data_IF_043214369575
#
_entry.id   IF_043214369575
#
_cell.length_a   1.000
_cell.length_b   1.000
_cell.length_c   1.000
_cell.angle_alpha   90.00
_cell.angle_beta   90.00
_cell.angle_gamma   90.00
#
_symmetry.space_group_name_H-M   'P 1'
#
loop_
_entity.id
_entity.type
_entity.pdbx_description
1 polymer ?
#
# COMPACT_ATOMS: atom_id res chain seq x y z
N UNK A 1 -28.83 15.69 27.22
CA UNK A 1 -28.23 14.51 26.37
C UNK A 1 -27.33 16.02 25.27
N UNK A 2 -25.74 16.17 25.13
CA UNK A 2 -25.47 17.12 24.24
C UNK A 2 -25.62 16.24 22.62
N UNK A 3 -25.21 17.26 21.88
CA UNK A 3 -25.53 16.54 20.58
C UNK A 3 -24.28 17.26 19.41
N UNK A 4 -24.10 16.74 19.30
CA UNK A 4 -23.29 17.43 17.80
C UNK A 4 -23.44 16.75 16.45
N UNK A 5 -23.50 17.46 15.39
CA UNK A 5 -23.83 16.90 14.03
C UNK A 5 -24.74 15.84 13.90
N UNK A 6 -26.21 16.06 15.20
CA UNK A 6 -27.40 15.08 15.17
C UNK A 6 -26.53 13.78 15.81
N UNK A 7 -25.61 13.79 16.63
CA UNK A 7 -25.10 12.43 16.84
C UNK A 7 -25.27 12.92 18.49
N UNK A 8 -26.25 11.81 19.33
CA UNK A 8 -26.16 12.01 20.84
C UNK A 8 -25.15 11.37 21.17
N UNK A 9 -24.55 12.42 21.97
CA UNK A 9 -23.25 12.57 22.86
C UNK A 9 -23.52 11.15 24.16
N UNK A 10 -23.51 9.50 24.01
CA UNK A 10 -23.53 8.85 25.03
C UNK A 10 -22.30 8.82 25.46
N UNK A 11 -21.80 8.45 27.01
CA UNK A 11 -20.85 7.85 27.30
C UNK A 11 -20.10 6.73 26.91
N UNK A 12 -20.16 6.76 26.02
CA UNK A 12 -19.01 5.99 25.30
C UNK A 12 -17.73 6.85 25.51
N UNK A 13 -17.01 6.31 26.18
CA UNK A 13 -15.63 6.67 26.76
C UNK A 13 -14.84 5.44 26.22
N UNK A 14 -14.11 5.50 24.79
CA UNK A 14 -13.20 4.56 24.44
C UNK A 14 -11.63 5.39 25.37
N UNK A 15 -11.29 4.59 26.18
CA UNK A 15 -9.77 5.03 26.14
C UNK A 15 -8.91 4.66 24.88
N UNK A 16 -7.83 5.70 24.89
CA UNK A 16 -7.14 5.97 24.38
C UNK A 16 -6.23 4.62 24.20
N UNK A 17 -6.22 3.85 22.61
CA UNK A 17 -5.85 2.37 22.49
C UNK A 17 -6.95 1.61 22.26
N UNK A 18 -8.22 1.66 22.96
CA UNK A 18 -9.33 1.07 22.92
C UNK A 18 -9.81 0.67 21.40
N UNK A 19 -10.19 -0.40 21.17
CA UNK A 19 -10.58 -0.88 19.77
C UNK A 19 -12.53 -1.19 19.89
N UNK A 20 -13.04 -0.40 18.96
CA UNK A 20 -14.30 -0.47 18.65
C UNK A 20 -14.65 -0.91 17.47
N UNK A 21 -15.48 -2.66 17.30
CA UNK A 21 -15.75 -2.99 15.98
C UNK A 21 -16.73 -2.07 15.50
N UNK A 22 -17.04 -2.14 13.97
CA UNK A 22 -17.62 -1.18 13.35
C UNK A 22 -18.32 -1.93 12.07
N UNK A 23 -19.91 -1.73 12.68
CA UNK A 23 -20.77 -2.88 11.31
C UNK A 23 -20.80 -1.98 10.29
N UNK A 24 -20.92 -2.96 9.17
CA UNK A 24 -21.31 -2.51 7.91
C UNK A 24 -22.64 -2.40 7.63
N UNK A 25 -22.91 -1.45 6.83
CA UNK A 25 -24.27 -0.75 6.60
C UNK A 25 -24.32 -1.11 4.64
N UNK A 26 -25.56 -1.12 3.63
CA UNK A 26 -25.39 -0.86 3.17
C UNK A 26 -25.35 1.26 2.39
N UNK A 27 -24.18 1.15 2.00
CA UNK A 27 -24.08 2.80 1.70
C UNK A 27 -22.68 3.44 2.16
N UNK A 28 -22.71 4.30 2.65
CA UNK A 28 -22.10 5.66 3.20
C UNK A 28 -22.56 4.78 5.02
N UNK A 29 -21.07 3.83 5.50
CA UNK A 29 -20.87 3.34 6.58
C UNK A 29 -20.87 4.30 7.74
N UNK A 30 -19.61 5.08 7.26
CA UNK A 30 -18.91 6.42 8.28
C UNK A 30 -19.12 7.49 7.73
N UNK A 31 -19.32 8.82 8.90
CA UNK A 31 -18.78 9.55 8.79
C UNK A 31 -17.96 10.64 9.80
N UNK A 32 -16.94 10.59 9.19
CA UNK A 32 -15.60 11.65 10.21
C UNK A 32 -16.20 13.31 10.24
N UNK A 33 -16.58 13.83 11.14
CA UNK A 33 -16.74 15.42 11.19
C UNK A 33 -16.33 15.93 12.62
N UNK A 34 -15.60 16.98 11.63
CA UNK A 34 -14.87 18.12 11.94
C UNK A 34 -15.07 18.96 12.97
N UNK A 35 -15.05 19.70 13.80
CA UNK A 35 -15.92 20.86 14.52
C UNK A 35 -14.38 21.99 14.88
N UNK A 36 -14.67 22.83 14.81
CA UNK A 36 -13.81 24.18 16.10
C UNK A 36 -14.02 25.36 16.10
N UNK A 37 -13.97 25.95 17.62
CA UNK A 37 -14.52 27.10 17.49
C UNK A 37 -13.27 28.07 17.87
N UNK A 38 -12.68 29.60 18.00
CA UNK A 38 -12.16 30.25 17.79
C UNK A 38 -12.29 31.05 19.36
N UNK A 39 -11.38 31.62 20.04
CA UNK A 39 -11.50 32.67 21.09
C UNK A 39 -11.60 34.00 20.43
N UNK A 40 -12.59 34.93 21.28
CA UNK A 40 -13.07 35.94 20.52
C UNK A 40 -12.14 36.83 20.09
N UNK A 41 -12.18 37.41 19.09
CA UNK A 41 -10.86 38.32 18.08
C UNK A 41 -9.20 37.66 18.05
N UNK A 42 -9.29 36.24 17.79
CA UNK A 42 -7.79 35.67 17.92
C UNK A 42 -8.25 35.31 16.15
N UNK A 43 -7.32 35.57 15.77
CA UNK A 43 -6.74 35.68 14.31
C UNK A 43 -7.21 33.92 13.84
N UNK A 44 -8.08 33.29 13.01
CA UNK A 44 -8.67 32.17 12.75
C UNK A 44 -7.52 30.64 12.26
N UNK A 45 -7.50 29.78 12.33
CA UNK A 45 -6.72 29.00 12.25
C UNK A 45 -7.50 27.37 11.01
N UNK A 46 -7.04 27.25 10.67
CA UNK A 46 -7.82 26.72 9.41
C UNK A 46 -7.40 25.22 9.70
N UNK A 47 -8.41 24.06 9.89
CA UNK A 47 -8.37 22.77 10.44
C UNK A 47 -8.42 22.47 8.99
N UNK A 48 -7.73 21.34 8.61
CA UNK A 48 -7.53 20.77 7.75
C UNK A 48 -8.58 19.25 8.18
N UNK A 49 -9.24 18.49 7.42
CA UNK A 49 -9.57 17.03 7.68
C UNK A 49 -9.04 16.11 6.83
N UNK A 50 -7.94 14.95 7.45
CA UNK A 50 -7.80 14.14 6.41
C UNK A 50 -7.80 12.56 6.27
N UNK A 51 -7.74 12.26 5.58
CA UNK A 51 -8.13 10.26 5.63
C UNK A 51 -7.01 9.62 4.84
N UNK A 52 -6.06 9.59 5.54
CA UNK A 52 -4.98 8.52 4.44
C UNK A 52 -5.10 6.92 4.72
N UNK A 53 -5.28 6.35 3.31
CA UNK A 53 -6.10 4.67 2.96
C UNK A 53 -4.59 4.14 3.01
N UNK A 54 -4.43 3.35 3.58
CA UNK A 54 -3.11 2.03 3.39
C UNK A 54 -3.91 0.81 3.24
N UNK A 55 -2.79 0.19 2.14
CA UNK A 55 -2.66 -1.44 2.47
C UNK A 55 -2.14 -2.38 3.75
N UNK A 56 -1.95 -3.55 3.63
CA UNK A 56 -1.40 -4.24 4.70
C UNK A 56 -0.38 -4.10 5.47
N UNK A 57 0.63 -3.82 4.42
CA UNK A 57 1.67 -3.52 4.50
C UNK A 57 2.05 -1.93 5.34
N UNK A 58 1.13 -1.10 4.98
CA UNK A 58 1.21 -0.08 5.72
C UNK A 58 1.79 1.38 4.72
N UNK A 59 2.03 0.76 3.10
CA UNK A 59 1.89 1.26 2.08
C UNK A 59 0.28 2.07 1.88
N UNK A 60 1.26 3.80 1.57
CA UNK A 60 0.02 4.57 0.85
C UNK A 60 -0.36 3.86 -0.10
N UNK A 61 -1.78 3.61 -0.38
CA UNK A 61 -2.38 3.54 -1.61
C UNK A 61 -3.35 4.61 -2.23
N UNK A 62 -3.88 5.68 -1.20
CA UNK A 62 -4.82 6.69 -1.94
C UNK A 62 -4.78 7.93 -0.07
N UNK A 63 -4.90 8.73 -0.84
CA UNK A 63 -5.65 10.17 0.46
C UNK A 63 -6.98 11.09 0.10
N UNK A 64 -7.72 10.60 0.71
CA UNK A 64 -8.75 12.48 0.72
C UNK A 64 -8.27 13.34 1.89
N UNK A 65 -8.60 14.56 1.22
CA UNK A 65 -8.12 15.89 1.81
C UNK A 65 -8.71 16.89 0.70
N UNK A 66 -8.60 18.13 1.62
CA UNK A 66 -8.72 19.27 0.83
C UNK A 66 -8.85 19.56 -0.62
N UNK A 67 -8.07 19.24 -1.36
CA UNK A 67 -7.00 19.27 -2.55
C UNK A 67 -7.62 17.87 -2.92
N UNK A 68 -7.99 17.44 -2.77
CA UNK A 68 -8.53 15.35 -3.23
C UNK A 68 -9.81 15.18 -2.70
N UNK A 69 -10.73 15.18 -2.76
CA UNK A 69 -12.27 15.55 -2.51
C UNK A 69 -12.40 14.26 -2.74
N UNK A 70 -12.34 13.29 -3.64
CA UNK A 70 -12.20 11.96 -3.77
C UNK A 70 -11.13 10.69 -3.60
N UNK A 71 -11.85 10.03 -3.11
CA UNK A 71 -10.49 8.47 -2.91
C UNK A 71 -11.10 7.07 -3.12
N UNK A 72 -10.39 6.32 -3.31
CA UNK A 72 -10.67 5.22 -3.62
C UNK A 72 -11.69 4.66 -4.63
N UNK A 73 -12.01 5.55 -5.72
CA UNK A 73 -12.87 5.46 -7.08
C UNK A 73 -14.08 5.90 -6.29
N UNK A 74 -14.18 6.74 -5.07
CA UNK A 74 -15.17 7.95 -4.93
C UNK A 74 -15.87 7.13 -3.47
N UNK A 75 -15.43 5.91 -3.07
CA UNK A 75 -15.57 5.31 -1.60
C UNK A 75 -15.19 6.21 -0.51
N UNK A 76 -14.32 6.80 -0.61
CA UNK A 76 -14.05 8.26 0.33
C UNK A 76 -14.57 9.79 -0.24
N UNK A 77 -15.21 10.72 0.24
CA UNK A 77 -15.60 11.60 -0.22
C UNK A 77 -15.45 13.13 0.97
N UNK A 78 -14.79 13.85 0.73
CA UNK A 78 -14.56 15.02 1.43
C UNK A 78 -16.03 15.89 0.90
N UNK A 79 -16.24 17.09 1.88
CA UNK A 79 -17.12 17.66 1.44
C UNK A 79 -16.80 19.50 1.54
N UNK A 80 -15.44 19.09 1.22
CA UNK A 80 -14.60 20.43 0.76
C UNK A 80 -14.21 21.25 2.05
N UNK A 81 -13.21 22.44 1.88
CA UNK A 81 -12.53 22.98 2.97
C UNK A 81 -13.57 24.08 3.42
N UNK A 82 -13.14 24.03 4.77
CA UNK A 82 -14.26 24.88 5.50
C UNK A 82 -13.19 25.99 6.21
N UNK A 83 -13.07 27.26 6.26
CA UNK A 83 -11.69 28.22 6.83
C UNK A 83 -12.42 29.26 8.06
N UNK A 84 -13.74 28.65 7.78
CA UNK A 84 -13.89 29.99 8.98
C UNK A 84 -14.65 29.21 10.61
N UNK A 85 -15.05 27.99 10.18
CA UNK A 85 -15.77 27.16 11.68
C UNK A 85 -17.13 27.80 12.19
N UNK A 86 -17.68 28.67 11.24
CA UNK A 86 -19.05 29.08 11.03
C UNK A 86 -19.92 28.24 10.80
N UNK A 87 -20.24 27.10 10.57
CA UNK A 87 -21.19 26.06 9.94
C UNK A 87 -22.05 26.03 10.79
N UNK A 88 -23.27 25.28 10.41
CA UNK A 88 -24.20 24.91 11.60
C UNK A 88 -23.59 23.26 11.40
N UNK A 89 -23.01 22.60 12.47
CA UNK A 89 -22.87 21.24 12.09
C UNK A 89 -21.43 21.17 12.52
N UNK A 90 -21.14 20.26 11.81
CA UNK A 90 -19.72 19.96 11.52
C UNK A 90 -19.38 20.76 10.04
N UNK A 91 -18.24 21.71 10.53
CA UNK A 91 -17.61 22.45 9.53
C UNK A 91 -16.89 21.77 8.38
N UNK A 92 -15.63 20.55 8.53
CA UNK A 92 -15.46 19.48 7.52
C UNK A 92 -16.21 18.18 7.38
N UNK A 93 -16.78 17.22 6.79
CA UNK A 93 -16.89 16.26 6.73
C UNK A 93 -16.24 14.90 5.57
N UNK A 94 -16.09 13.80 6.32
CA UNK A 94 -15.62 12.72 5.29
C UNK A 94 -16.41 11.82 5.45
N UNK A 95 -17.09 11.31 4.13
CA UNK A 95 -17.46 9.98 4.38
C UNK A 95 -16.70 8.79 3.48
N UNK A 96 -17.57 7.78 4.22
CA UNK A 96 -16.94 6.85 3.64
C UNK A 96 -17.72 5.09 3.46
N UNK A 97 -17.79 4.78 2.72
CA UNK A 97 -18.49 3.55 1.79
C UNK A 97 -17.21 2.72 2.22
N UNK A 98 -17.81 1.41 3.20
CA UNK A 98 -16.49 0.66 3.81
C UNK A 98 -17.09 -0.77 2.72
N UNK A 99 -17.79 -0.97 2.19
CA UNK A 99 -18.55 -2.19 1.41
C UNK A 99 -17.84 -1.78 -0.15
N UNK A 100 -17.34 -0.56 -0.77
CA UNK A 100 -16.81 -0.16 -2.25
C UNK A 100 -15.31 -0.11 -2.26
N UNK A 101 -14.71 -0.42 -0.81
CA UNK A 101 -13.63 -0.50 -0.64
C UNK A 101 -12.92 -1.75 -1.19
N UNK A 102 -11.45 -1.37 -2.20
CA UNK A 102 -10.14 -2.10 -2.79
C UNK A 102 -10.15 -3.38 -1.48
N UNK A 103 -10.73 -4.62 -1.51
CA UNK A 103 -10.05 -5.27 -0.42
C UNK A 103 -8.46 -5.61 0.12
N UNK A 104 -8.01 -5.05 -0.91
CA UNK A 104 -6.19 -4.61 -0.56
C UNK A 104 -6.28 -3.43 0.64
N UNK A 105 -7.03 -2.60 0.66
CA UNK A 105 -7.09 -1.58 1.53
C UNK A 105 -7.68 -2.12 2.98
N UNK A 106 -6.55 -2.00 3.57
CA UNK A 106 -6.48 -2.35 5.26
C UNK A 106 -6.81 -1.79 6.31
N UNK A 107 -6.16 -0.91 5.97
CA UNK A 107 -5.93 0.88 7.21
C UNK A 107 -6.60 2.14 6.50
N UNK A 108 -7.03 2.45 7.66
CA UNK A 108 -7.31 4.18 7.13
C UNK A 108 -6.86 5.07 8.03
N UNK A 109 -5.92 5.41 8.61
CA UNK A 109 -5.93 7.09 9.19
C UNK A 109 -6.10 8.09 9.50
N UNK A 110 -7.48 8.62 10.18
CA UNK A 110 -7.42 9.63 10.25
C UNK A 110 -6.71 10.92 11.17
N UNK A 111 -6.65 11.93 10.43
CA UNK A 111 -5.38 13.31 10.91
C UNK A 111 -6.31 14.91 10.69
N UNK A 112 -6.02 15.01 11.48
CA UNK A 112 -6.49 16.99 11.36
C UNK A 112 -5.36 17.53 12.00
N UNK A 113 -4.74 18.46 10.71
CA UNK A 113 -4.08 19.28 10.88
C UNK A 113 -4.35 20.78 10.83
N UNK A 114 -3.55 21.93 11.63
CA UNK A 114 -3.78 23.24 11.02
C UNK A 114 -3.05 23.35 10.29
N UNK A 115 -3.78 23.54 8.93
CA UNK A 115 -2.90 23.81 7.95
C UNK A 115 -2.04 25.56 7.67
N UNK A 116 -3.27 26.26 7.51
CA UNK A 116 -2.67 27.83 7.91
C UNK A 116 -3.36 28.44 9.18
N UNK A 117 -2.70 29.53 9.79
CA UNK A 117 -2.90 29.74 10.96
C UNK A 117 -2.23 29.52 12.06
N UNK A 118 -0.82 28.49 12.03
CA UNK A 118 0.14 28.46 12.79
C UNK A 118 -0.34 26.86 13.62
N UNK A 119 -0.73 26.90 15.20
CA UNK A 119 -0.99 25.62 15.75
C UNK A 119 -2.18 25.58 16.37
N UNK A 120 -2.90 24.81 16.86
CA UNK A 120 -4.02 24.27 17.94
C UNK A 120 -4.18 25.31 19.12
N UNK A 121 -2.67 26.01 19.49
CA UNK A 121 -2.67 27.28 20.37
C UNK A 121 -3.87 28.37 20.57
N UNK A 122 -3.82 28.94 19.45
CA UNK A 122 -5.49 29.64 19.24
C UNK A 122 -6.45 29.17 18.91
N UNK A 123 -7.17 27.79 18.83
CA UNK A 123 -8.40 27.57 19.16
C UNK A 123 -8.61 27.10 20.30
N UNK A 124 -10.14 27.19 20.52
CA UNK A 124 -10.52 27.50 21.78
C UNK A 124 -11.32 26.32 22.25
N UNK A 125 -11.52 25.29 20.86
CA UNK A 125 -12.51 23.94 20.77
C UNK A 125 -12.49 23.41 19.63
N UNK A 126 -12.10 22.10 20.02
CA UNK A 126 -11.79 21.33 18.50
C UNK A 126 -12.32 20.40 19.00
N UNK A 127 -13.08 19.35 18.34
CA UNK A 127 -13.33 17.77 18.32
C UNK A 127 -13.45 17.21 17.10
N UNK A 128 -13.33 15.90 16.67
CA UNK A 128 -13.15 14.99 15.56
C UNK A 128 -13.89 13.64 16.25
N UNK A 129 -15.02 13.93 15.14
CA UNK A 129 -16.43 12.73 15.53
C UNK A 129 -16.24 11.47 14.56
N UNK A 130 -16.20 10.23 15.00
CA UNK A 130 -16.70 9.47 13.68
C UNK A 130 -17.87 9.06 14.61
N UNK A 131 -18.72 8.51 13.18
CA UNK A 131 -19.93 7.98 13.21
C UNK A 131 -20.16 6.67 12.68
N UNK A 132 -21.32 5.75 13.02
CA UNK A 132 -21.54 4.75 12.09
C UNK A 132 -23.32 5.48 11.65
N UNK A 133 -23.09 5.58 10.21
CA UNK A 133 -24.63 6.26 9.59
C UNK A 133 -25.75 4.92 9.45
N UNK A 134 -25.50 3.91 10.32
CA UNK A 134 -27.06 3.10 10.53
C UNK A 134 -27.47 2.62 9.55
N UNK A 135 -27.47 3.40 8.40
CA UNK A 135 -28.30 2.92 7.34
C UNK A 135 -29.80 4.17 6.92
N UNK A 136 -30.18 4.15 6.22
CA UNK A 136 -31.36 5.19 6.19
C UNK A 136 -32.73 5.55 7.05
N UNK A 137 -32.71 6.30 7.57
CA UNK A 137 -33.56 6.85 8.71
C UNK A 137 -33.45 6.31 10.05
N UNK A 138 -32.40 5.77 10.47
CA UNK A 138 -31.62 5.56 12.24
C UNK A 138 -30.93 6.30 12.31
N UNK A 139 -30.71 7.19 13.64
CA UNK A 139 -29.69 8.04 13.44
C UNK A 139 -28.11 7.60 13.63
N UNK A 140 -27.44 8.92 13.41
CA UNK A 140 -25.95 7.71 13.46
C UNK A 140 -25.65 7.71 14.69
N UNK A 141 -24.72 6.53 15.07
CA UNK A 141 -24.28 5.80 16.17
C UNK A 141 -22.62 6.53 16.50
N UNK A 142 -22.62 6.78 17.53
CA UNK A 142 -21.22 7.19 17.74
C UNK A 142 -20.18 6.17 17.94
N UNK A 143 -19.02 5.95 17.01
CA UNK A 143 -18.24 5.64 17.39
C UNK A 143 -16.85 5.76 18.19
N UNK A 144 -16.35 7.45 18.18
CA UNK A 144 -15.18 7.90 18.40
C UNK A 144 -15.72 9.39 18.65
N UNK A 145 -15.58 10.37 19.71
CA UNK A 145 -15.78 12.15 19.87
C UNK A 145 -14.12 11.86 20.95
N UNK A 146 -13.05 12.17 19.90
CA UNK A 146 -11.54 12.99 20.19
C UNK A 146 -12.12 14.18 20.39
N UNK A 147 -11.60 14.68 21.57
CA UNK A 147 -11.27 16.06 21.86
C UNK A 147 -9.76 16.39 21.30
N UNK A 148 -9.17 17.26 20.08
CA UNK A 148 -8.57 17.77 19.99
C UNK A 148 -8.06 18.81 20.92
N UNK A 149 -6.24 18.13 21.12
CA UNK A 149 -5.87 19.23 21.95
C UNK A 149 -5.51 20.52 21.74
N UNK A 150 -6.35 21.51 22.24
CA UNK A 150 -5.99 22.75 22.18
C UNK A 150 -4.99 23.69 23.11
N UNK A 151 -4.91 24.86 22.93
CA UNK A 151 -4.08 25.17 23.70
C UNK A 151 -2.49 25.10 23.28
N UNK A 152 -2.42 23.92 22.71
CA UNK A 152 -0.66 23.47 22.28
C UNK A 152 -0.07 23.54 21.24
N UNK A 153 1.34 23.73 21.34
CA UNK A 153 2.42 24.09 20.34
C UNK A 153 1.72 23.19 19.47
N UNK A 154 1.03 21.99 18.82
CA UNK A 154 0.78 20.80 18.18
C UNK A 154 0.45 21.69 16.71
N UNK A 155 0.56 21.08 15.44
CA UNK A 155 -0.12 21.65 14.57
C UNK A 155 -0.89 20.25 13.76
N UNK A 156 -0.86 19.19 14.10
CA UNK A 156 -1.24 17.78 13.65
C UNK A 156 -1.58 17.21 14.86
N UNK A 157 -2.91 16.29 14.54
CA UNK A 157 -3.29 14.68 15.50
C UNK A 157 -3.66 14.01 14.79
N UNK A 158 -3.08 12.85 15.19
CA UNK A 158 -3.32 11.74 14.52
C UNK A 158 -4.66 11.11 15.18
N UNK A 159 -6.27 11.01 14.67
CA UNK A 159 -7.25 10.77 16.12
C UNK A 159 -7.45 9.16 16.13
N UNK A 160 -7.72 8.45 14.75
CA UNK A 160 -7.27 7.20 15.32
C UNK A 160 -6.86 6.40 13.89
N UNK A 161 -7.08 4.92 14.10
CA UNK A 161 -6.63 3.84 12.70
C UNK A 161 -8.08 2.86 12.19
N UNK A 162 -8.93 3.10 11.29
CA UNK A 162 -9.59 2.13 11.44
C UNK A 162 -8.94 1.10 10.37
N UNK A 163 -9.03 0.28 11.12
CA UNK A 163 -8.56 -1.48 10.54
C UNK A 163 -9.30 -2.77 10.11
N UNK A 164 -9.10 -3.51 9.34
CA UNK A 164 -9.57 -4.74 8.89
C UNK A 164 -8.49 -5.86 10.07
N UNK A 165 -9.69 -6.16 10.89
CA UNK A 165 -9.19 -7.67 11.96
C UNK A 165 -9.53 -8.59 11.13
N UNK A 166 -8.23 -9.01 10.47
CA UNK A 166 -7.55 -9.86 9.59
C UNK A 166 -7.49 -9.58 7.98
N UNK A 167 -7.11 -10.75 6.98
CA UNK A 167 -6.22 -10.37 5.96
C UNK A 167 -7.42 -10.60 5.16
N UNK A 168 -8.68 -10.60 5.12
CA UNK A 168 -9.99 -11.34 4.19
C UNK A 168 -11.03 -10.08 4.22
N UNK A 169 -11.43 -9.98 2.70
CA UNK A 169 -12.19 -8.82 2.39
C UNK A 169 -13.82 -9.02 3.50
N UNK A 170 -14.16 -9.74 4.09
CA UNK A 170 -15.01 -10.40 5.11
C UNK A 170 -14.09 -9.86 6.19
N UNK A 171 -13.23 -9.55 6.62
CA UNK A 171 -12.93 -9.05 7.88
C UNK A 171 -13.23 -7.78 8.17
N UNK A 172 -14.08 -8.27 9.79
CA UNK A 172 -14.64 -7.24 10.59
C UNK A 172 -13.76 -5.88 10.21
N UNK A 173 -14.22 -4.17 10.55
CA UNK A 173 -13.48 -3.16 10.79
C UNK A 173 -13.62 -3.03 12.01
N UNK A 174 -12.66 -2.51 12.64
CA UNK A 174 -12.02 -1.90 14.03
C UNK A 174 -11.58 -0.30 13.68
N UNK A 175 -12.01 -0.14 15.13
CA UNK A 175 -11.60 1.52 14.89
C UNK A 175 -11.13 1.96 16.41
N UNK A 176 -9.75 2.00 16.32
CA UNK A 176 -8.56 1.92 17.54
C UNK A 176 -8.61 3.59 17.81
N UNK A 177 -9.11 4.10 18.68
CA UNK A 177 -8.86 5.49 19.17
C UNK A 177 -7.19 5.75 19.33
N UNK A 178 -6.14 6.82 19.08
CA UNK A 178 -5.14 6.55 18.93
C UNK A 178 -4.51 8.14 19.92
N UNK A 179 -5.60 9.62 19.25
CA UNK A 179 -5.59 10.94 20.12
C UNK A 179 -3.76 11.28 20.16
N UNK A 180 -3.13 11.11 19.25
CA UNK A 180 -1.43 11.54 19.21
C UNK A 180 -1.57 12.59 18.44
N UNK A 181 -1.51 13.74 19.35
CA UNK A 181 -0.94 14.80 19.36
C UNK A 181 0.66 14.90 18.07
N UNK A 182 0.83 15.54 17.53
CA UNK A 182 1.86 15.52 16.29
C UNK A 182 2.24 17.17 15.71
N UNK A 183 3.64 17.04 14.81
CA UNK A 183 3.47 17.67 14.39
C UNK A 183 3.47 17.84 12.12
N UNK A 184 2.99 18.99 11.71
CA UNK A 184 3.15 19.28 10.18
C UNK A 184 2.35 19.80 10.14
N UNK A 185 2.02 20.26 8.97
CA UNK A 185 0.40 21.50 8.06
C UNK A 185 0.18 20.80 7.25
N UNK A 186 0.23 19.48 6.88
CA UNK A 186 -0.54 18.65 5.96
C UNK A 186 0.19 17.24 5.91
N UNK A 187 -0.50 16.04 5.95
CA UNK A 187 -0.14 14.89 5.73
C UNK A 187 0.76 14.60 5.24
N UNK A 188 1.48 15.23 4.62
CA UNK A 188 3.22 14.68 3.78
C UNK A 188 4.42 15.27 5.49
N UNK A 189 3.90 16.09 5.39
CA UNK A 189 4.39 16.39 6.95
C UNK A 189 4.95 16.05 8.06
N UNK A 190 3.45 15.27 7.99
CA UNK A 190 2.85 14.09 9.16
C UNK A 190 3.15 13.29 9.55
N UNK A 191 3.79 12.79 8.23
CA UNK A 191 3.66 12.02 7.53
C UNK A 191 4.34 10.33 8.34
N UNK A 192 5.64 11.05 9.03
CA UNK A 192 6.68 10.54 9.81
C UNK A 192 5.76 10.05 11.50
N UNK A 193 5.07 11.17 11.79
CA UNK A 193 4.28 10.74 12.66
C UNK A 193 2.95 9.76 12.68
N UNK A 194 2.64 9.54 11.29
CA UNK A 194 1.54 8.82 10.89
C UNK A 194 2.15 7.34 10.68
N UNK A 195 3.23 6.93 10.05
CA UNK A 195 4.05 6.02 10.00
C UNK A 195 3.95 5.25 11.35
N UNK A 196 4.64 6.20 12.73
CA UNK A 196 4.74 5.69 13.72
C UNK A 196 3.33 5.00 14.22
N UNK A 197 2.04 5.40 13.97
CA UNK A 197 0.70 5.11 14.24
C UNK A 197 0.78 4.07 13.28
N UNK A 198 0.59 3.56 12.00
CA UNK A 198 0.28 2.47 11.31
C UNK A 198 1.39 1.53 11.60
N UNK A 199 2.39 1.36 11.61
CA UNK A 199 4.09 0.71 11.64
C UNK A 199 3.14 -0.62 13.19
N UNK A 200 2.42 0.03 13.71
CA UNK A 200 1.63 -0.70 14.92
C UNK A 200 0.41 -1.72 14.64
N UNK A 201 -0.10 -1.23 13.69
CA UNK A 201 -1.05 -2.55 13.18
C UNK A 201 -0.16 -3.40 11.82
N UNK A 202 0.81 -3.05 11.80
CA UNK A 202 1.54 -3.72 10.65
C UNK A 202 2.57 -4.94 11.16
N UNK A 203 2.69 -6.27 10.71
CA UNK A 203 3.30 -7.43 10.90
C UNK A 203 4.88 -6.75 10.91
N UNK A 204 5.42 -7.02 12.12
CA UNK A 204 6.78 -6.69 12.18
C UNK A 204 7.83 -7.30 10.90
N UNK A 205 7.77 -8.34 10.27
CA UNK A 205 8.18 -8.93 9.00
C UNK A 205 8.09 -8.07 8.12
N UNK A 206 6.66 -7.63 8.11
CA UNK A 206 6.28 -6.60 6.48
C UNK A 206 7.20 -5.34 7.15
N UNK A 207 7.10 -4.81 8.42
CA UNK A 207 7.78 -3.50 8.60
C UNK A 207 9.18 -3.54 8.09
N UNK A 208 9.90 -4.73 8.43
CA UNK A 208 11.62 -5.10 8.40
C UNK A 208 11.58 -4.71 6.38
N UNK A 209 10.70 -5.44 5.58
CA UNK A 209 10.68 -5.22 4.08
C UNK A 209 10.05 -4.40 3.55
N UNK A 210 9.14 -3.21 4.31
CA UNK A 210 8.83 -2.32 3.47
C UNK A 210 9.93 -1.14 3.90
N UNK A 211 10.59 -1.02 5.01
CA UNK A 211 11.73 -0.23 5.43
C UNK A 211 12.72 -0.60 4.48
N UNK A 212 13.10 -1.64 4.25
CA UNK A 212 14.29 -2.12 3.28
C UNK A 212 13.85 -1.75 2.15
N UNK A 213 12.72 -1.76 1.21
CA UNK A 213 12.20 -1.29 -0.05
C UNK A 213 12.11 0.48 0.00
N UNK A 214 11.50 1.33 0.78
CA UNK A 214 11.87 3.01 0.77
C UNK A 214 12.97 3.41 1.05
N UNK A 215 14.05 2.77 1.29
CA UNK A 215 15.27 2.97 1.59
C UNK A 215 16.11 3.38 0.05
N UNK A 216 15.46 2.94 -1.07
CA UNK A 216 16.01 2.90 -2.58
C UNK A 216 16.93 1.90 -2.57
N UNK A 217 17.17 1.21 -1.68
CA UNK A 217 17.47 -0.08 -1.99
C UNK A 217 16.90 -1.58 -2.62
N UNK A 218 16.75 -1.99 -4.05
CA UNK A 218 16.25 -3.29 -4.68
C UNK A 218 16.83 -4.21 -3.53
N UNK A 219 15.73 -4.69 -3.17
CA UNK A 219 15.81 -6.39 -2.35
C UNK A 219 16.99 -6.72 -2.49
N UNK A 220 17.94 -7.10 -1.75
CA UNK A 220 19.23 -7.75 -2.18
C UNK A 220 18.62 -9.01 -1.32
N UNK A 221 18.02 -10.12 -2.32
CA UNK A 221 17.75 -11.15 -1.24
C UNK A 221 18.86 -11.92 -1.68
N UNK A 222 19.27 -13.16 -0.13
CA UNK A 222 19.79 -14.23 -0.22
C UNK A 222 19.59 -15.46 -0.58
N UNK A 223 20.39 -16.50 -1.07
CA UNK A 223 19.96 -17.15 -1.47
C UNK A 223 19.71 -18.22 0.06
N UNK A 224 18.39 -18.48 -0.51
CA UNK A 224 16.84 -19.03 0.08
C UNK A 224 15.89 -18.17 0.73
N UNK A 225 16.16 -16.92 0.53
CA UNK A 225 15.22 -16.06 1.32
C UNK A 225 13.90 -16.46 0.57
N UNK A 226 12.97 -16.31 1.45
CA UNK A 226 11.39 -16.45 1.16
C UNK A 226 10.53 -15.03 1.44
N UNK A 227 10.09 -14.06 0.47
CA UNK A 227 8.99 -13.21 0.47
C UNK A 227 7.32 -13.74 0.05
N UNK A 228 6.68 -13.62 0.47
CA UNK A 228 4.79 -13.27 0.55
C UNK A 228 5.08 -12.15 -0.85
N UNK A 229 4.03 -12.24 -1.62
CA UNK A 229 4.22 -11.52 -3.04
C UNK A 229 2.73 -10.91 -2.67
N UNK A 230 2.84 -10.06 -2.13
CA UNK A 230 0.90 -9.12 -1.43
C UNK A 230 0.04 -9.21 -2.67
N UNK A 231 -0.89 -9.76 -1.96
CA UNK A 231 -2.47 -10.05 -3.17
C UNK A 231 -3.20 -8.76 -3.68
N UNK A 232 -3.13 -7.80 -3.04
CA UNK A 232 -3.14 -6.01 -3.48
C UNK A 232 -2.11 -6.14 -4.78
N UNK A 233 -0.96 -6.35 -5.14
CA UNK A 233 -0.15 -6.49 -6.00
C UNK A 233 -0.78 -7.16 -7.73
N UNK A 234 -1.48 -8.08 -7.25
CA UNK A 234 -1.94 -8.76 -8.53
C UNK A 234 -3.51 -8.05 -8.54
N UNK A 235 -4.31 -7.73 -8.13
CA UNK A 235 -5.53 -6.85 -8.48
C UNK A 235 -5.16 -5.54 -9.73
N UNK A 236 -6.53 -5.72 -10.51
CA UNK A 236 -6.65 -4.48 -11.63
C UNK A 236 -5.09 -4.53 -12.54
N UNK A 237 -4.88 -5.64 -12.69
CA UNK A 237 -3.15 -5.30 -14.13
C UNK A 237 -1.99 -4.79 -13.28
N UNK A 238 -1.58 -5.12 -11.92
CA UNK A 238 -0.67 -5.12 -11.65
C UNK A 238 0.10 -5.88 -12.03
N UNK A 239 0.46 -6.36 -13.63
CA UNK A 239 1.37 -7.23 -13.93
C UNK A 239 2.97 -6.87 -13.14
N UNK A 240 3.59 -7.74 -13.42
CA UNK A 240 5.40 -8.04 -12.82
C UNK A 240 5.76 -8.74 -13.99
N UNK A 241 7.24 -7.90 -14.17
CA UNK A 241 8.19 -8.64 -15.30
C UNK A 241 9.46 -8.84 -14.93
N UNK A 242 10.06 -9.85 -15.16
CA UNK A 242 11.35 -10.11 -15.35
C UNK A 242 12.06 -9.30 -16.26
N UNK A 243 13.48 -8.50 -15.91
CA UNK A 243 14.36 -7.68 -16.85
C UNK A 243 15.59 -8.40 -16.46
N UNK A 244 16.11 -9.00 -17.52
CA UNK A 244 17.67 -9.14 -17.45
C UNK A 244 18.47 -7.83 -18.75
N UNK A 245 19.10 -7.00 -17.58
CA UNK A 245 19.91 -6.42 -18.56
C UNK A 245 21.90 -6.78 -18.52
N UNK A 246 22.34 -6.61 -19.72
CA UNK A 246 23.90 -7.07 -19.39
C UNK A 246 24.62 -5.66 -20.33
N UNK A 247 26.13 -5.94 -19.79
CA UNK A 247 26.76 -5.41 -20.89
C UNK A 247 27.96 -5.99 -21.23
N UNK A 248 28.49 -6.56 -22.34
CA UNK A 248 29.66 -7.16 -22.88
C UNK A 248 30.58 -6.36 -24.34
N UNK A 249 31.96 -6.46 -23.93
CA UNK A 249 32.40 -6.83 -24.79
C UNK A 249 32.82 -7.88 -25.84
N UNK A 250 31.78 -7.42 -26.85
CA UNK A 250 31.24 -8.72 -27.87
C UNK A 250 30.25 -9.00 -28.42
N UNK A 251 29.83 -9.83 -28.70
CA UNK A 251 28.42 -10.38 -29.33
C UNK A 251 28.55 -11.55 -28.14
N UNK A 252 27.47 -10.98 -27.04
CA UNK A 252 26.85 -12.06 -25.91
C UNK A 252 25.70 -12.45 -25.50
N UNK A 253 25.62 -13.22 -25.69
CA UNK A 253 23.60 -13.43 -25.84
C UNK A 253 23.41 -14.35 -23.96
N UNK A 254 22.58 -13.31 -23.49
CA UNK A 254 22.12 -13.98 -22.46
C UNK A 254 20.34 -13.86 -22.50
N UNK A 255 19.75 -15.27 -22.08
CA UNK A 255 18.64 -15.70 -21.91
C UNK A 255 18.20 -15.76 -20.62
N UNK A 256 16.83 -14.60 -21.12
CA UNK A 256 15.73 -15.18 -19.62
C UNK A 256 14.57 -16.04 -20.14
N UNK A 257 14.41 -17.28 -18.85
CA UNK A 257 13.60 -18.12 -19.03
C UNK A 257 12.27 -18.27 -18.18
N UNK A 258 11.36 -18.79 -18.53
CA UNK A 258 10.50 -19.42 -17.21
C UNK A 258 9.99 -20.84 -17.59
N UNK A 259 10.57 -21.76 -16.36
CA UNK A 259 10.18 -22.50 -16.27
C UNK A 259 9.22 -22.98 -15.60
N UNK A 260 7.66 -23.72 -15.88
CA UNK A 260 6.44 -23.73 -15.26
C UNK A 260 6.41 -24.85 -15.15
N UNK A 261 5.84 -25.24 -13.47
CA UNK A 261 5.47 -26.75 -13.55
C UNK A 261 4.83 -27.13 -12.50
N UNK A 262 4.40 -28.16 -12.39
CA UNK A 262 2.59 -28.80 -11.42
C UNK A 262 3.53 -28.92 -10.11
N UNK A 263 2.82 -29.26 -9.42
CA UNK A 263 2.35 -29.77 -7.97
C UNK A 263 3.76 -30.95 -7.63
N UNK A 264 3.90 -31.52 -8.54
CA UNK A 264 4.89 -32.67 -8.42
C UNK A 264 6.57 -32.06 -9.61
N UNK A 265 6.58 -31.07 -9.76
CA UNK A 265 7.41 -30.65 -10.03
C UNK A 265 7.75 -30.89 -11.17
N UNK A 266 6.95 -31.07 -12.28
CA UNK A 266 6.66 -31.89 -13.43
C UNK A 266 6.94 -30.86 -14.05
N UNK A 267 7.43 -30.58 -15.37
CA UNK A 267 7.49 -29.49 -16.58
C UNK A 267 6.21 -29.34 -17.24
N UNK A 268 5.49 -28.42 -17.20
CA UNK A 268 4.20 -27.84 -18.17
C UNK A 268 4.52 -27.20 -19.44
N UNK A 269 5.35 -26.70 -19.09
CA UNK A 269 5.93 -25.51 -19.96
C UNK A 269 7.10 -24.76 -19.71
N UNK A 270 8.14 -24.64 -20.97
CA UNK A 270 9.26 -23.44 -20.88
C UNK A 270 8.74 -22.20 -21.43
N UNK A 271 8.81 -21.23 -21.44
CA UNK A 271 8.71 -19.94 -21.88
C UNK A 271 10.81 -19.21 -21.82
N UNK A 272 10.46 -19.04 -23.34
CA UNK A 272 12.09 -18.16 -23.59
C UNK A 272 11.55 -17.48 -25.65
N UNK A 273 12.70 -17.34 -25.70
CA UNK A 273 12.66 -16.52 -26.82
C UNK A 273 11.91 -17.24 -27.98
N UNK A 274 12.24 -18.44 -27.92
CA UNK A 274 11.96 -19.89 -28.87
C UNK A 274 10.55 -19.96 -29.09
N UNK A 275 9.82 -19.98 -27.59
CA UNK A 275 8.32 -20.38 -26.99
C UNK A 275 7.86 -19.18 -25.94
N UNK A 276 7.58 -18.23 -27.14
CA UNK A 276 7.48 -16.41 -26.37
C UNK A 276 5.93 -16.31 -25.50
N UNK A 277 5.28 -17.54 -25.56
CA UNK A 277 3.78 -17.29 -24.64
C UNK A 277 3.39 -18.79 -23.61
N UNK A 278 3.17 -18.31 -22.23
CA UNK A 278 1.87 -19.57 -21.92
C UNK A 278 0.47 -18.37 -21.75
N UNK A 279 -0.71 -19.17 -22.54
CA UNK A 279 -1.55 -18.26 -22.17
C UNK A 279 -1.20 -16.59 -22.61
N UNK A 280 -2.00 -16.23 -21.96
CA UNK A 280 -1.88 -14.18 -21.40
C UNK A 280 -1.08 -14.42 -20.55
N UNK A 281 -0.71 -15.29 -19.57
CA UNK A 281 -0.19 -15.19 -18.16
C UNK A 281 1.10 -14.91 -17.99
N UNK A 282 2.18 -15.46 -18.92
CA UNK A 282 3.54 -15.16 -19.02
C UNK A 282 3.99 -14.93 -20.70
N UNK A 283 4.43 -13.57 -20.79
CA UNK A 283 4.74 -13.26 -21.84
C UNK A 283 6.62 -12.89 -22.49
N UNK A 284 7.25 -13.10 -23.42
CA UNK A 284 8.57 -13.26 -23.82
C UNK A 284 8.59 -11.68 -24.24
N UNK A 285 8.71 -10.51 -24.04
CA UNK A 285 8.77 -9.36 -24.83
C UNK A 285 9.88 -9.64 -26.55
N UNK A 286 10.88 -10.65 -26.16
CA UNK A 286 11.78 -10.10 -27.84
C UNK A 286 12.83 -11.04 -27.08
N UNK A 287 14.17 -10.90 -27.85
CA UNK A 287 15.70 -11.45 -27.54
C UNK A 287 16.40 -10.51 -28.16
N UNK A 288 17.21 -10.12 -27.22
CA UNK A 288 18.14 -9.02 -27.58
C UNK A 288 19.34 -9.61 -27.34
N UNK A 289 20.21 -9.76 -28.20
CA UNK A 289 21.55 -11.50 -28.39
C UNK A 289 22.79 -10.06 -27.67
N UNK A 290 22.57 -8.95 -28.13
CA UNK A 290 23.45 -7.53 -27.76
C UNK A 290 23.89 -7.28 -26.55
N UNK A 291 22.99 -7.09 -25.06
CA UNK A 291 22.74 -6.03 -24.48
C UNK A 291 23.03 -4.96 -24.52
N UNK A 292 22.52 -4.78 -26.14
CA UNK A 292 22.97 -2.69 -26.42
C UNK A 292 21.38 -2.18 -25.65
N UNK A 293 21.54 -1.64 -24.79
CA UNK A 293 20.37 -0.47 -24.77
C UNK A 293 20.47 0.08 -23.10
N UNK A 294 19.99 1.06 -22.98
CA UNK A 294 19.43 1.58 -21.50
C UNK A 294 18.77 1.01 -20.85
N UNK A 295 18.34 0.04 -19.96
CA UNK A 295 17.82 -0.54 -18.93
C UNK A 295 17.72 -1.98 -19.00
N UNK A 296 16.26 -2.96 -19.08
CA UNK A 296 16.44 -4.36 -19.64
C UNK A 296 16.37 -4.81 -20.71
N UNK A 297 17.63 -5.39 -21.00
CA UNK A 297 17.94 -6.48 -22.57
C UNK A 297 16.61 -7.27 -23.05
N UNK A 298 16.58 -7.93 -21.90
CA UNK A 298 15.76 -8.66 -21.91
C UNK A 298 14.56 -8.50 -20.85
N UNK A 299 13.01 -8.84 -21.17
CA UNK A 299 11.82 -8.47 -20.99
C UNK A 299 10.83 -9.77 -20.71
N UNK A 300 10.32 -10.48 -20.11
CA UNK A 300 9.20 -11.39 -19.69
C UNK A 300 8.08 -10.59 -18.59
N UNK A 301 6.83 -10.57 -19.45
CA UNK A 301 5.39 -10.20 -18.84
C UNK A 301 5.14 -11.24 -17.76
N UNK A 302 4.30 -11.08 -17.12
CA UNK A 302 3.78 -12.20 -16.07
C UNK A 302 3.02 -11.60 -15.57
N UNK A 303 1.44 -12.29 -15.22
CA UNK A 303 0.00 -12.20 -14.89
C UNK A 303 -0.30 -13.34 -14.05
N UNK A 304 0.04 -13.51 -12.99
CA UNK A 304 -0.20 -14.74 -12.33
C UNK A 304 -1.33 -15.30 -11.88
N UNK A 305 -2.19 -13.98 -12.12
CA UNK A 305 -3.84 -13.93 -11.93
C UNK A 305 -4.77 -15.51 -12.74
N UNK A 306 -4.09 -15.31 -13.92
CA UNK A 306 -4.74 -16.33 -15.03
C UNK A 306 -4.04 -17.79 -14.84
N UNK A 307 -3.32 -17.90 -14.48
CA UNK A 307 -2.43 -18.76 -14.15
C UNK A 307 -3.26 -19.73 -14.08
N UNK A 308 -3.35 -21.08 -14.88
CA UNK A 308 -4.32 -22.30 -14.34
C UNK A 308 -3.99 -23.17 -12.75
N UNK A 309 -5.38 -23.66 -12.53
CA UNK A 309 -5.09 -24.32 -11.24
C UNK A 309 -3.77 -25.37 -10.56
N UNK A 310 -3.54 -25.79 -11.99
CA UNK A 310 -2.84 -27.02 -11.99
C UNK A 310 -1.40 -26.53 -11.89
N UNK A 311 -1.20 -25.13 -12.74
CA UNK A 311 0.25 -24.54 -12.13
C UNK A 311 1.01 -24.35 -10.66
N UNK A 312 1.58 -24.87 -10.18
CA UNK A 312 1.86 -24.81 -8.73
C UNK A 312 3.79 -23.92 -8.63
N UNK A 313 4.46 -23.86 -9.66
CA UNK A 313 5.75 -22.89 -9.97
C UNK A 313 5.96 -22.69 -11.21
N UNK A 314 6.72 -21.15 -10.77
CA UNK A 314 7.54 -20.68 -12.12
C UNK A 314 8.91 -20.34 -11.53
N UNK A 315 9.84 -21.28 -11.99
CA UNK A 315 11.19 -21.22 -12.29
C UNK A 315 11.50 -20.36 -13.02
N UNK A 316 11.98 -18.96 -12.61
CA UNK A 316 12.65 -17.96 -13.54
C UNK A 316 14.20 -18.36 -13.53
N UNK A 317 14.71 -18.28 -14.59
CA UNK A 317 15.89 -19.02 -15.03
C UNK A 317 16.76 -18.04 -15.91
N UNK A 318 17.98 -18.10 -15.43
CA UNK A 318 19.11 -17.18 -16.82
C UNK A 318 20.25 -18.09 -17.11
N UNK A 319 20.38 -17.80 -18.53
CA UNK A 319 21.83 -18.54 -18.77
C UNK A 319 22.02 -18.00 -20.10
N UNK A 320 23.23 -17.85 -20.14
CA UNK A 320 24.78 -17.85 -21.31
C UNK A 320 24.26 -18.55 -22.45
N UNK A 321 23.82 -17.98 -23.59
CA UNK A 321 22.94 -19.09 -24.21
C UNK A 321 24.20 -19.39 -25.18
N UNK A 322 25.46 -18.39 -25.68
CA UNK A 322 26.68 -18.57 -26.23
C UNK A 322 27.77 -19.52 -25.64
N UNK A 323 27.98 -20.55 -26.43
CA UNK A 323 29.22 -21.53 -26.30
C UNK A 323 30.30 -21.13 -25.89
N UNK A 324 31.11 -20.98 -24.59
CA UNK A 324 32.49 -20.98 -24.24
C UNK A 324 32.39 -19.38 -23.85
N UNK A 325 31.62 -19.21 -23.18
CA UNK A 325 31.26 -17.67 -22.19
C UNK A 325 30.97 -17.83 -20.94
N UNK A 326 31.30 -17.04 -20.25
CA UNK A 326 30.20 -17.57 -18.68
C UNK A 326 30.15 -16.39 -18.53
N UNK A 327 29.32 -15.83 -17.37
CA UNK A 327 28.95 -14.81 -16.38
C UNK A 327 29.73 -13.73 -16.16
N UNK A 328 31.56 -14.40 -16.32
CA UNK A 328 32.28 -13.80 -16.16
C UNK A 328 33.33 -12.38 -17.12
N UNK A 329 32.22 -12.68 -18.40
CA UNK A 329 32.71 -12.35 -19.55
C UNK A 329 31.60 -11.08 -19.93
N UNK A 330 30.52 -11.14 -19.28
CA UNK A 330 29.43 -10.08 -18.58
C UNK A 330 30.17 -9.00 -17.65
N UNK A 331 29.54 -7.69 -17.70
CA UNK A 331 29.68 -6.24 -17.24
C UNK A 331 28.44 -6.17 -16.19
N UNK A 332 28.01 -5.90 -15.64
CA UNK A 332 27.23 -4.77 -14.95
C UNK A 332 25.79 -5.75 -14.95
N UNK A 333 25.73 -7.31 -15.51
CA UNK A 333 25.10 -8.07 -15.69
C UNK A 333 23.87 -7.82 -14.12
N UNK A 334 22.50 -7.70 -14.26
CA UNK A 334 21.62 -8.24 -13.50
C UNK A 334 20.35 -8.82 -13.50
N UNK A 335 19.27 -9.25 -13.03
CA UNK A 335 18.23 -9.78 -12.92
C UNK A 335 17.13 -9.40 -12.26
N UNK A 336 16.12 -8.78 -12.65
CA UNK A 336 14.90 -7.74 -11.30
C UNK A 336 13.82 -8.74 -11.62
N UNK A 337 13.05 -8.13 -10.61
CA UNK A 337 11.34 -8.71 -11.12
C UNK A 337 11.12 -7.08 -10.18
N UNK A 338 10.16 -6.69 -11.23
CA UNK A 338 9.69 -5.35 -11.48
C UNK A 338 8.12 -5.24 -11.43
N UNK A 339 7.67 -4.42 -10.52
CA UNK A 339 6.02 -3.79 -11.05
C UNK A 339 6.32 -3.42 -12.62
N UNK A 340 5.14 -4.06 -13.40
CA UNK A 340 4.76 -3.00 -14.95
C UNK A 340 4.74 -1.67 -14.92
N UNK A 341 3.32 -1.01 -14.51
CA UNK A 341 2.96 0.00 -13.68
C UNK A 341 3.67 1.55 -13.44
N UNK A 342 4.58 1.01 -12.79
CA UNK A 342 5.73 2.15 -11.67
C UNK A 342 7.02 1.81 -12.07
N UNK A 343 7.02 0.86 -12.50
CA UNK A 343 9.02 -0.13 -12.52
C UNK A 343 9.44 -0.45 -11.07
N UNK A 344 8.56 -0.20 -10.06
CA UNK A 344 8.99 -0.70 -8.70
C UNK A 344 9.56 -1.84 -8.47
N UNK A 345 11.23 -2.03 -8.39
CA UNK A 345 12.01 -3.50 -8.18
C UNK A 345 11.22 -4.10 -6.60
N UNK A 346 11.16 -5.36 -6.55
CA UNK A 346 10.77 -5.96 -5.68
C UNK A 346 12.03 -7.34 -5.33
N UNK A 347 12.95 -7.64 -6.39
CA UNK A 347 14.12 -8.09 -5.81
C UNK A 347 14.86 -7.61 -7.46
N UNK A 348 16.35 -7.50 -6.67
CA UNK A 348 17.22 -7.51 -7.79
C UNK A 348 18.65 -8.03 -7.59
N UNK A 349 18.86 -9.02 -8.58
CA UNK A 349 20.59 -9.72 -8.06
C UNK A 349 21.45 -9.56 -9.41
N UNK A 350 22.33 -9.18 -8.87
CA UNK A 350 23.65 -8.39 -9.71
C UNK A 350 24.44 -9.85 -10.05
N UNK A 351 24.03 -10.40 -11.38
CA UNK A 351 24.83 -11.54 -12.02
C UNK A 351 26.29 -11.15 -12.34
N UNK A 352 28.01 -11.36 -11.46
CA UNK A 352 28.68 -11.65 -11.59
C UNK A 352 29.55 -12.99 -11.89
N UNK A 353 31.04 -12.90 -11.28
CA UNK A 353 31.88 -13.58 -11.46
C UNK A 353 32.12 -15.04 -10.72
N UNK A 354 31.19 -14.70 -9.34
CA UNK A 354 31.09 -15.80 -8.59
C UNK A 354 29.98 -16.84 -9.15
N UNK A 355 29.19 -16.43 -9.80
CA UNK A 355 28.62 -17.80 -10.29
C UNK A 355 29.43 -18.40 -11.59
N UNK A 356 30.07 -19.82 -10.77
CA UNK A 356 30.57 -20.71 -12.04
C UNK A 356 29.88 -21.23 -12.71
N UNK A 357 28.11 -21.11 -13.31
CA UNK A 357 27.76 -21.85 -13.93
C UNK A 357 27.52 -21.36 -15.27
N UNK A 358 27.01 -22.02 -16.04
CA UNK A 358 26.30 -21.38 -17.45
C UNK A 358 24.86 -20.68 -17.28
N UNK A 359 24.03 -21.20 -16.06
CA UNK A 359 23.01 -21.34 -15.75
C UNK A 359 22.78 -20.87 -14.15
N UNK A 360 21.48 -20.11 -14.19
CA UNK A 360 21.20 -19.52 -12.88
C UNK A 360 19.51 -19.68 -12.52
N UNK A 361 18.97 -20.43 -11.70
CA UNK A 361 18.04 -20.56 -10.90
C UNK A 361 17.76 -18.86 -10.13
N UNK A 362 17.54 -18.13 -10.56
CA UNK A 362 17.03 -16.45 -9.92
C UNK A 362 16.35 -16.78 -9.22
N UNK A 363 14.84 -17.05 -9.37
CA UNK A 363 13.88 -17.04 -8.42
C UNK A 363 13.05 -18.34 -8.89
N UNK A 364 11.99 -18.73 -7.61
CA UNK A 364 10.99 -19.61 -7.85
C UNK A 364 9.71 -18.89 -7.05
N UNK A 365 8.92 -18.63 -7.90
CA UNK A 365 7.39 -18.21 -7.47
C UNK A 365 6.47 -19.39 -7.20
N UNK A 366 6.31 -19.11 -5.99
CA UNK A 366 4.97 -20.69 -5.70
C UNK A 366 4.19 -20.80 -5.04
N UNK A 367 2.97 -21.40 -5.20
CA UNK A 367 1.60 -20.90 -4.13
C UNK A 367 2.02 -21.48 -2.89
N UNK A 368 1.40 -20.91 -1.92
CA UNK A 368 1.44 -21.18 -0.58
C UNK A 368 0.28 -22.17 -0.15
N UNK A 369 0.67 -23.00 0.67
CA UNK A 369 -0.78 -23.72 1.20
C UNK A 369 -1.96 -23.10 0.92
N UNK A 370 -1.59 -21.47 1.41
CA UNK A 370 -2.72 -20.36 1.84
C UNK A 370 -3.46 -20.03 0.48
N UNK A 371 -3.18 -20.65 -0.36
CA UNK A 371 -2.96 -19.93 -2.20
C UNK A 371 -2.48 -18.44 -2.07
N UNK A 372 -1.59 -17.94 -1.55
CA UNK A 372 -0.67 -17.06 -1.71
C UNK A 372 0.43 -17.19 -2.66
N UNK A 373 0.90 -16.00 -3.50
CA UNK A 373 2.15 -16.07 -3.97
C UNK A 373 3.08 -15.87 -3.23
N UNK A 374 4.17 -16.60 -3.45
CA UNK A 374 5.43 -16.21 -2.59
C UNK A 374 6.84 -16.63 -3.56
N UNK A 375 7.67 -15.54 -3.20
CA UNK A 375 8.86 -15.55 -4.07
C UNK A 375 9.95 -15.74 -3.68
N UNK A 376 10.98 -17.00 -3.72
CA UNK A 376 12.22 -17.97 -3.29
C UNK A 376 13.03 -17.33 -3.77
N UNK A 377 14.45 -16.97 -3.23
CA UNK A 377 15.38 -16.30 -4.18
C UNK A 377 16.65 -17.61 -3.64
#
# INVERSE_FOLDING_TARGET
MSTRGGVVLSDVHIDVGGDVEVKLTKGHDLELGLSWDFFEGMSPVDLDCSVLVFDFAGMLVDACFYNNLRACDGCIQHSGDELSGEKDGYDETVKIELDGLDPAVTMMAFLVNAHEGGSFQNVESAYAVLSDLQGAGQPPKLLADVAIGCGTSSTAAVIGVLYRDGMTATSPWKFRNVGKMCGGKNFQESMPHIREVIDTFVDPGLLLERTASMTGKAFKMSKGDSLEIPAGLFRHGDDFFIGLGWTCRGDLDLDASVLIVDDKDRLIRTVNFANKTFGSCVVHQGDNQTGDGDGDDERIDMDLDPLPAYVSKLHIVVNVYDSGYGFDSVSDAYIRLAAIKNGHEFARYKLDATVKTNGLIFATLFRSPMGTWMLQA
#
